data_IF_453606665273
#
_entry.id   IF_453606665273
#
_cell.length_a   1.000
_cell.length_b   1.000
_cell.length_c   1.000
_cell.angle_alpha   90.00
_cell.angle_beta   90.00
_cell.angle_gamma   90.00
#
_symmetry.space_group_name_H-M   'P 1'
#
loop_
_entity.id
_entity.type
_entity.pdbx_description
1 polymer ?
#
# COMPACT_ATOMS: atom_id res chain seq x y z
N UNK A 1 23.25 16.53 53.42
CA UNK A 1 22.80 16.94 52.18
C UNK A 1 23.27 16.29 50.76
N UNK A 2 22.34 15.01 50.44
CA UNK A 2 23.20 14.47 49.21
C UNK A 2 22.27 14.20 48.24
N UNK A 3 22.92 14.84 47.04
CA UNK A 3 22.64 15.63 45.61
C UNK A 3 21.67 14.21 45.29
N UNK A 4 20.58 14.54 44.87
CA UNK A 4 19.71 13.80 43.87
C UNK A 4 20.22 14.05 42.37
N UNK A 5 20.92 13.20 42.00
CA UNK A 5 21.50 13.22 40.47
C UNK A 5 20.19 13.11 39.59
N UNK A 6 19.78 14.01 39.36
CA UNK A 6 18.84 14.27 37.83
C UNK A 6 19.20 12.49 36.86
N UNK A 7 17.58 12.24 37.22
CA UNK A 7 16.82 11.25 36.42
C UNK A 7 16.75 11.96 35.15
N UNK A 8 17.83 11.74 33.82
CA UNK A 8 17.35 12.06 32.83
C UNK A 8 17.03 10.52 32.36
N UNK A 9 15.61 10.72 31.93
CA UNK A 9 14.81 9.81 31.21
C UNK A 9 15.48 8.77 30.54
N UNK A 10 15.96 7.72 31.86
CA UNK A 10 17.28 6.61 31.19
C UNK A 10 16.66 6.20 30.05
N UNK A 11 16.78 4.85 28.95
CA UNK A 11 16.80 4.65 27.81
C UNK A 11 15.58 3.45 28.52
N UNK A 12 15.88 2.67 29.77
CA UNK A 12 15.40 1.82 30.44
C UNK A 12 13.86 2.22 30.78
N UNK A 13 13.46 3.84 30.75
CA UNK A 13 11.95 4.30 31.44
C UNK A 13 11.35 4.29 29.95
N UNK A 14 12.28 4.96 28.72
CA UNK A 14 11.48 4.73 27.73
C UNK A 14 10.75 3.33 26.95
N UNK A 15 11.98 2.74 27.30
CA UNK A 15 11.47 1.21 27.07
C UNK A 15 9.85 0.77 27.47
N UNK A 16 9.64 1.10 28.98
CA UNK A 16 8.50 0.80 29.26
C UNK A 16 7.14 1.61 28.96
N UNK A 17 7.69 3.11 28.50
CA UNK A 17 6.96 3.81 27.56
C UNK A 17 6.42 3.32 26.72
N UNK A 18 7.17 3.05 25.68
CA UNK A 18 6.76 2.28 24.38
C UNK A 18 6.33 1.09 24.55
N UNK A 19 6.60 -0.04 25.76
CA UNK A 19 5.84 -1.30 25.81
C UNK A 19 4.01 -0.69 26.37
N UNK A 20 3.77 0.63 27.23
CA UNK A 20 3.00 0.73 27.41
C UNK A 20 2.02 1.40 26.12
N UNK A 21 2.56 2.17 25.13
CA UNK A 21 1.90 2.70 24.10
C UNK A 21 1.78 1.31 22.80
N UNK A 22 2.74 0.81 22.65
CA UNK A 22 2.35 -0.78 21.90
C UNK A 22 0.93 -1.15 22.36
N UNK A 23 0.64 -1.48 23.62
CA UNK A 23 -0.29 -2.38 23.88
C UNK A 23 -1.64 -1.40 23.10
N UNK A 24 -1.56 0.20 22.93
CA UNK A 24 -2.70 0.80 22.59
C UNK A 24 -2.69 0.74 21.10
N UNK A 25 -1.82 0.06 20.32
CA UNK A 25 -2.06 -0.61 18.89
C UNK A 25 -2.89 -1.78 19.12
N UNK A 26 -4.19 -1.34 18.90
CA UNK A 26 -4.93 -2.59 18.22
C UNK A 26 -4.57 -3.11 16.90
N UNK A 27 -4.26 -3.86 16.94
CA UNK A 27 -4.13 -4.33 15.40
C UNK A 27 -5.17 -4.63 14.85
N UNK A 28 -5.29 -4.28 13.70
CA UNK A 28 -6.71 -4.67 12.90
C UNK A 28 -6.81 -6.20 12.96
N UNK A 29 -8.22 -6.51 13.04
CA UNK A 29 -8.21 -7.60 12.83
C UNK A 29 -8.40 -8.46 11.67
N UNK A 30 -8.02 -9.56 11.22
CA UNK A 30 -7.99 -9.99 9.98
C UNK A 30 -9.21 -10.01 8.98
N UNK A 31 -10.25 -10.08 9.59
CA UNK A 31 -11.96 -10.14 8.82
C UNK A 31 -11.71 -8.62 7.96
N UNK A 32 -11.39 -7.51 8.86
CA UNK A 32 -11.19 -6.24 8.35
C UNK A 32 -10.34 -5.56 7.24
N UNK A 33 -9.37 -6.24 7.53
CA UNK A 33 -8.31 -6.44 6.24
C UNK A 33 -8.77 -7.13 5.20
N UNK A 34 -9.52 -8.22 5.05
CA UNK A 34 -9.64 -8.70 4.00
C UNK A 34 -10.59 -8.24 3.28
N UNK A 35 -11.97 -7.15 3.86
CA UNK A 35 -13.13 -6.83 3.48
C UNK A 35 -12.43 -5.43 2.50
N UNK A 36 -11.49 -4.63 2.93
CA UNK A 36 -10.99 -3.61 2.50
C UNK A 36 -9.87 -4.18 1.42
N UNK A 37 -9.36 -5.55 1.45
CA UNK A 37 -8.37 -5.84 0.02
C UNK A 37 -9.57 -5.96 -0.77
N UNK A 38 -10.25 -6.66 -0.37
CA UNK A 38 -11.49 -7.16 -1.67
C UNK A 38 -12.44 -6.10 -2.20
N UNK A 39 -12.38 -4.99 -1.99
CA UNK A 39 -12.86 -4.05 -2.64
C UNK A 39 -11.77 -2.90 -3.03
N UNK A 40 -10.66 -3.33 -3.10
CA UNK A 40 -9.48 -2.97 -3.81
C UNK A 40 -9.12 -3.65 -5.02
N UNK A 41 -9.46 -4.97 -4.64
CA UNK A 41 -8.99 -6.14 -5.40
C UNK A 41 -10.17 -5.96 -6.90
N UNK A 42 -11.40 -6.18 -6.57
CA UNK A 42 -12.44 -5.47 -7.48
C UNK A 42 -11.92 -4.41 -8.60
N UNK A 43 -11.84 -3.57 -7.45
CA UNK A 43 -11.60 -2.38 -8.53
C UNK A 43 -10.20 -2.61 -9.71
N UNK A 44 -9.39 -3.07 -8.50
CA UNK A 44 -7.64 -3.89 -9.92
C UNK A 44 -8.03 -4.82 -10.90
N UNK A 45 -9.06 -5.33 -10.78
CA UNK A 45 -9.80 -6.44 -11.34
C UNK A 45 -10.32 -5.34 -12.85
N UNK A 46 -11.01 -4.35 -12.22
CA UNK A 46 -11.82 -3.44 -13.63
C UNK A 46 -11.03 -2.73 -14.04
N UNK A 47 -9.99 -2.12 -13.42
CA UNK A 47 -9.24 -1.42 -14.04
C UNK A 47 -8.26 -2.17 -15.37
N UNK A 48 -8.13 -3.54 -14.90
CA UNK A 48 -7.15 -4.74 -15.51
C UNK A 48 -7.71 -5.08 -17.12
N UNK A 49 -9.26 -5.11 -16.56
CA UNK A 49 -10.15 -5.45 -17.97
C UNK A 49 -9.95 -4.12 -19.13
N UNK A 50 -10.38 -2.95 -18.00
CA UNK A 50 -10.27 -1.49 -19.26
C UNK A 50 -8.74 -1.96 -19.94
N UNK A 51 -7.75 -1.54 -19.46
CA UNK A 51 -6.39 -1.57 -20.00
C UNK A 51 -6.63 -2.61 -20.70
N UNK A 52 -7.15 -3.75 -20.87
CA UNK A 52 -6.86 -4.86 -21.58
C UNK A 52 -7.52 -4.54 -23.19
N UNK A 53 -8.54 -3.73 -23.00
CA UNK A 53 -9.08 -3.70 -24.02
C UNK A 53 -8.41 -2.43 -24.51
N UNK A 54 -7.65 -1.46 -23.64
CA UNK A 54 -7.24 -0.09 -24.39
C UNK A 54 -5.72 -0.68 -25.35
N UNK A 55 -5.00 -2.01 -24.46
CA UNK A 55 -4.01 -2.10 -25.22
C UNK A 55 -4.14 -3.23 -26.37
N UNK A 56 -5.59 -3.54 -26.49
CA UNK A 56 -6.02 -4.20 -27.57
C UNK A 56 -6.57 -3.44 -29.06
N UNK A 57 -6.85 -2.56 -28.57
CA UNK A 57 -7.18 -1.32 -29.40
C UNK A 57 -5.97 -0.60 -29.85
N UNK A 58 -5.24 -0.21 -28.63
CA UNK A 58 -3.91 0.43 -29.62
C UNK A 58 -3.17 -0.67 -30.37
N UNK A 59 -2.61 -2.02 -30.09
CA UNK A 59 -2.23 -3.20 -30.72
C UNK A 59 -2.73 -3.26 -32.14
N UNK A 60 -4.06 -3.33 -32.24
CA UNK A 60 -4.95 -3.02 -34.05
C UNK A 60 -4.45 -1.43 -34.54
N UNK A 61 -4.90 -1.04 -33.73
CA UNK A 61 -4.58 0.54 -34.21
C UNK A 61 -3.14 0.61 -34.64
N UNK A 62 -2.21 0.00 -34.27
CA UNK A 62 -0.78 0.60 -34.57
C UNK A 62 -0.58 -0.31 -35.45
N UNK A 63 -1.20 -1.49 -35.96
CA UNK A 63 -1.28 -2.49 -36.56
C UNK A 63 -1.52 -2.32 -37.97
N UNK A 64 -2.79 -1.30 -37.89
CA UNK A 64 -3.16 -0.67 -39.24
C UNK A 64 -2.55 0.71 -39.73
N UNK A 65 -1.83 1.86 -38.21
CA UNK A 65 -0.96 2.54 -38.96
C UNK A 65 0.27 2.29 -39.84
N UNK A 66 1.47 1.09 -39.06
CA UNK A 66 2.19 0.44 -39.72
C UNK A 66 1.51 -0.02 -40.74
N UNK A 67 0.74 -0.52 -41.48
CA UNK A 67 0.21 -1.24 -42.39
C UNK A 67 0.02 -0.37 -43.77
N UNK A 68 -0.42 1.32 -43.22
CA UNK A 68 -0.94 2.19 -43.57
C UNK A 68 0.60 2.85 -44.29
N UNK A 69 1.66 3.24 -43.19
CA UNK A 69 3.08 3.19 -43.52
C UNK A 69 3.55 2.77 -44.61
N UNK A 70 3.34 1.26 -44.15
CA UNK A 70 4.38 0.33 -44.53
C UNK A 70 3.33 -0.27 -46.01
N UNK A 71 2.74 0.14 -46.70
CA UNK A 71 1.63 0.18 -47.92
C UNK A 71 2.72 -0.45 -48.86
N UNK A 72 3.36 -1.43 -49.39
CA UNK A 72 4.37 -1.78 -50.15
C UNK A 72 5.18 -2.36 -49.56
#
# INVERSE_FOLDING_TARGET
>A
MAEKTKQKIGPAKYLGQVQQEARKVVWPTPRETLTTSIMVLIMMVIFGIFFFFVDWFAANGTQFLLNLGTGG
#
